data_IF_918610108712
#
_entry.id   IF_918610108712
#
_cell.length_a   1.000
_cell.length_b   1.000
_cell.length_c   1.000
_cell.angle_alpha   90.00
_cell.angle_beta   90.00
_cell.angle_gamma   90.00
#
_symmetry.space_group_name_H-M   'P 1'
#
loop_
_entity.id
_entity.type
_entity.pdbx_description
1 polymer ?
#
# COMPACT_ATOMS: atom_id res chain seq x y z
N UNK A 1 -5.61 -30.23 2.87
CA UNK A 1 -5.56 -29.48 3.97
C UNK A 1 -6.77 -28.10 3.36
N UNK A 2 -7.52 -28.38 4.39
CA UNK A 2 -8.49 -27.48 3.79
C UNK A 2 -8.60 -26.10 3.68
N UNK A 3 -8.72 -24.96 2.68
CA UNK A 3 -8.11 -23.47 3.03
C UNK A 3 -9.33 -23.08 3.44
N UNK A 4 -9.34 -22.39 5.08
CA UNK A 4 -10.28 -21.48 5.41
C UNK A 4 -11.39 -20.71 4.26
N UNK A 5 -12.35 -20.75 3.70
CA UNK A 5 -13.09 -19.50 3.19
C UNK A 5 -13.25 -18.31 3.66
N UNK A 6 -12.69 -18.05 4.66
CA UNK A 6 -12.57 -16.46 5.10
C UNK A 6 -11.83 -15.40 4.58
N UNK A 7 -12.58 -14.42 4.58
CA UNK A 7 -11.32 -12.99 4.59
C UNK A 7 -10.09 -13.24 5.13
N UNK A 8 -9.46 -12.91 4.69
CA UNK A 8 -7.85 -12.42 5.93
C UNK A 8 -7.77 -11.14 6.24
N UNK A 9 -8.93 -10.73 6.74
CA UNK A 9 -9.49 -9.13 7.23
C UNK A 9 -10.44 -9.52 8.66
N UNK A 10 -10.18 -8.95 9.34
CA UNK A 10 -11.22 -9.01 10.79
C UNK A 10 -11.50 -7.34 10.92
N UNK A 11 -12.72 -7.07 10.94
CA UNK A 11 -12.92 -5.64 11.32
C UNK A 11 -13.03 -5.84 13.01
N UNK A 12 -13.05 -5.31 13.85
CA UNK A 12 -13.18 -5.06 15.22
C UNK A 12 -12.70 -3.46 15.61
N UNK A 13 -13.93 -2.59 16.46
CA UNK A 13 -14.41 -1.68 16.40
C UNK A 13 -13.80 -0.49 16.03
N UNK A 14 -13.46 -0.09 14.76
CA UNK A 14 -12.97 0.86 14.08
C UNK A 14 -11.13 0.52 13.55
N UNK A 15 -10.96 -1.14 14.08
CA UNK A 15 -9.67 -1.33 13.45
C UNK A 15 -9.49 -2.32 12.87
N UNK A 16 -9.05 -2.88 11.47
CA UNK A 16 -8.63 -3.60 10.79
C UNK A 16 -7.26 -4.84 11.16
N UNK A 17 -7.29 -6.29 11.10
CA UNK A 17 -6.73 -7.43 11.56
C UNK A 17 -6.31 -8.13 10.26
N UNK A 18 -4.83 -7.91 9.68
CA UNK A 18 -4.42 -8.90 8.41
C UNK A 18 -3.97 -10.00 8.78
N UNK A 19 -4.26 -11.23 8.59
CA UNK A 19 -3.77 -12.86 8.53
C UNK A 19 -3.84 -13.52 7.14
N UNK A 20 -2.58 -13.25 6.76
CA UNK A 20 -2.60 -14.03 5.49
C UNK A 20 -1.27 -14.73 5.86
N UNK A 21 -1.21 -15.98 5.22
CA UNK A 21 0.40 -17.14 5.95
C UNK A 21 0.78 -16.56 7.01
N UNK A 22 2.25 -16.26 6.84
CA UNK A 22 2.88 -15.38 7.80
C UNK A 22 3.15 -13.94 7.87
N UNK A 23 1.70 -13.29 6.47
CA UNK A 23 2.16 -11.90 6.75
C UNK A 23 0.96 -11.42 8.06
N UNK A 24 0.97 -10.63 9.17
CA UNK A 24 -0.03 -9.55 9.39
C UNK A 24 -0.23 -8.26 9.82
N UNK A 25 -1.07 -7.89 9.97
CA UNK A 25 -0.93 -6.33 9.92
C UNK A 25 -2.75 -5.96 10.79
N UNK A 26 -1.52 -4.77 11.61
CA UNK A 26 -3.26 -3.78 11.99
C UNK A 26 -2.89 -2.51 11.13
N UNK A 27 -4.74 -1.88 11.35
CA UNK A 27 -4.59 -0.47 10.62
C UNK A 27 -5.76 -0.12 11.49
N UNK A 28 -5.31 1.32 12.23
CA UNK A 28 -6.53 2.09 12.97
C UNK A 28 -7.06 2.75 12.11
N UNK A 29 -8.40 2.39 11.62
CA UNK A 29 -8.91 3.28 10.41
C UNK A 29 -9.59 4.84 11.18
N UNK A 30 -9.44 4.70 12.26
CA UNK A 30 -9.65 6.39 13.13
C UNK A 30 -8.71 7.42 12.49
N UNK A 31 -7.42 6.89 12.34
CA UNK A 31 -5.81 7.35 12.29
C UNK A 31 -5.17 7.04 10.93
N UNK A 32 -5.86 7.01 9.30
CA UNK A 32 -5.06 7.04 8.54
C UNK A 32 -3.77 7.27 8.33
N UNK A 33 -3.09 8.56 9.21
CA UNK A 33 -1.91 8.91 8.80
C UNK A 33 -1.02 7.78 9.83
N UNK A 34 -1.65 7.13 11.28
CA UNK A 34 -0.61 6.46 11.47
C UNK A 34 -0.50 5.09 10.61
N UNK A 35 -1.01 4.63 9.27
CA UNK A 35 -0.80 4.13 8.39
C UNK A 35 -1.05 2.39 8.60
N UNK A 36 -0.87 1.53 7.54
CA UNK A 36 -0.72 0.14 8.22
C UNK A 36 0.32 -0.57 8.56
N UNK A 37 0.33 -0.83 9.95
CA UNK A 37 1.88 -1.91 10.65
C UNK A 37 1.77 -3.11 10.05
N UNK A 38 3.06 -3.63 9.85
CA UNK A 38 3.06 -4.74 9.10
C UNK A 38 4.32 -5.80 10.50
N UNK A 39 4.06 -6.93 10.46
CA UNK A 39 4.63 -7.66 11.03
C UNK A 39 5.10 -9.43 10.69
N UNK A 40 5.58 -10.09 10.83
CA UNK A 40 6.03 -11.66 10.26
C UNK A 40 5.24 -12.34 11.19
N UNK A 41 4.96 -13.23 11.16
CA UNK A 41 3.73 -14.25 12.50
C UNK A 41 4.70 -14.67 13.50
N UNK A 42 6.10 -14.71 13.72
CA UNK A 42 7.23 -15.22 14.59
C UNK A 42 8.34 -13.62 14.57
N UNK A 43 8.24 -12.70 14.28
CA UNK A 43 9.34 -11.37 14.25
C UNK A 43 8.25 -10.59 14.85
N UNK A 44 9.16 -8.87 15.14
CA UNK A 44 8.59 -8.00 15.02
C UNK A 44 8.23 -6.96 14.11
N UNK A 45 7.44 -5.68 14.35
CA UNK A 45 6.80 -5.01 13.03
C UNK A 45 8.21 -4.73 12.37
N UNK A 46 7.87 -5.25 10.99
CA UNK A 46 9.21 -4.80 9.80
C UNK A 46 8.79 -3.47 9.41
N UNK A 47 7.59 -3.33 9.55
CA UNK A 47 7.36 -1.21 8.87
C UNK A 47 6.09 -1.15 8.67
N UNK A 48 5.93 0.47 8.71
CA UNK A 48 4.90 0.70 8.90
C UNK A 48 4.10 1.03 7.12
N UNK A 49 3.31 1.28 6.66
CA UNK A 49 2.63 1.42 5.07
C UNK A 49 1.75 2.63 5.29
N UNK A 50 2.04 2.74 4.27
CA UNK A 50 0.94 3.82 3.23
C UNK A 50 0.37 4.94 4.17
N UNK A 51 1.16 5.96 5.24
CA UNK A 51 0.69 6.69 6.21
C UNK A 51 0.45 7.84 5.15
N UNK A 52 -0.90 8.42 5.74
CA UNK A 52 -1.04 9.70 5.29
C UNK A 52 -0.19 11.12 5.64
N UNK A 53 0.18 11.32 4.64
CA UNK A 53 1.05 12.69 5.19
C UNK A 53 0.47 14.23 4.12
N UNK A 54 -0.83 14.23 3.72
CA UNK A 54 -1.03 15.01 3.65
C UNK A 54 -1.35 16.40 4.20
N UNK A 55 -1.94 17.75 4.36
CA UNK A 55 -1.79 18.78 5.36
C UNK A 55 -3.21 18.46 5.56
N UNK A 56 -3.06 18.33 6.58
CA UNK A 56 -4.52 18.35 7.94
C UNK A 56 -4.70 16.89 7.22
N UNK A 57 -4.55 15.60 7.83
CA UNK A 57 -4.78 14.44 7.88
C UNK A 57 -5.61 13.57 8.40
N UNK A 58 -6.08 14.71 9.21
CA UNK A 58 -6.81 14.02 10.31
C UNK A 58 -8.58 14.19 9.50
N UNK A 59 -8.92 12.85 9.13
CA UNK A 59 -10.36 12.38 8.43
C UNK A 59 -11.02 11.91 9.41
N UNK A 60 -12.20 11.97 9.21
CA UNK A 60 -13.69 11.38 9.69
C UNK A 60 -13.68 10.28 8.77
N UNK A 61 -13.56 8.77 9.53
CA UNK A 61 -14.29 7.72 8.94
C UNK A 61 -15.58 7.44 8.89
N UNK A 62 -15.91 7.66 7.14
CA UNK A 62 -17.45 7.66 7.27
C UNK A 62 -18.30 6.00 7.33
N UNK A 63 -17.28 5.16 6.57
CA UNK A 63 -17.72 3.54 6.15
C UNK A 63 -16.53 2.73 6.43
N UNK A 64 -16.28 1.59 6.87
CA UNK A 64 -15.37 0.37 6.71
C UNK A 64 -16.33 -1.00 6.89
N UNK A 65 -15.45 -1.64 5.75
CA UNK A 65 -16.08 -3.28 5.63
C UNK A 65 -15.52 -4.07 4.71
N UNK A 66 -15.39 -5.33 4.94
CA UNK A 66 -14.84 -6.39 4.46
C UNK A 66 -15.30 -6.88 3.49
N UNK A 67 -14.65 -7.16 2.01
CA UNK A 67 -15.59 -7.59 1.02
C UNK A 67 -14.54 -8.76 0.25
N UNK A 68 -14.47 -9.71 0.51
CA UNK A 68 -13.70 -10.78 -0.18
C UNK A 68 -12.23 -10.65 0.86
N UNK A 69 -11.47 -10.90 -0.39
CA UNK A 69 -9.81 -10.30 0.17
C UNK A 69 -9.95 -9.05 0.51
N UNK A 70 -10.55 -7.97 0.44
CA UNK A 70 -10.57 -6.73 0.00
C UNK A 70 -10.86 -6.14 1.45
N UNK A 71 -10.61 -5.31 2.07
CA UNK A 71 -10.42 -4.24 3.44
C UNK A 71 -10.91 -2.80 2.54
N UNK A 72 -12.34 -2.12 2.69
CA UNK A 72 -12.38 -1.12 2.59
C UNK A 72 -12.60 0.08 3.76
N UNK A 73 -12.12 0.84 3.75
CA UNK A 73 -12.72 2.19 4.25
C UNK A 73 -12.49 3.71 3.26
N UNK A 74 -13.57 4.19 4.07
CA UNK A 74 -14.23 5.12 3.27
C UNK A 74 -14.22 7.00 4.09
N UNK A 75 -13.87 7.90 3.66
CA UNK A 75 -13.56 9.35 4.77
C UNK A 75 -13.83 10.33 3.99
N UNK A 76 -14.64 10.80 4.90
CA UNK A 76 -15.40 12.07 4.42
C UNK A 76 -14.72 13.49 4.20
N UNK A 77 -15.02 13.67 3.34
CA UNK A 77 -14.50 15.46 2.85
C UNK A 77 -14.47 16.29 3.62
N UNK A 78 -13.40 16.98 3.81
CA UNK A 78 -12.77 18.14 4.99
C UNK A 78 -12.95 19.42 3.89
N UNK A 79 -12.61 20.69 4.90
CA UNK A 79 -12.10 21.67 3.95
C UNK A 79 -11.11 21.93 3.76
N UNK A 80 -10.07 21.17 4.30
CA UNK A 80 -8.31 21.35 3.73
C UNK A 80 -8.35 20.40 2.49
N UNK A 81 -9.13 18.96 2.36
CA UNK A 81 -9.29 18.11 1.37
C UNK A 81 -10.69 17.37 0.77
N UNK A 82 -11.53 18.60 0.43
CA UNK A 82 -12.61 18.32 -0.33
C UNK A 82 -12.95 17.49 -1.20
N UNK A 83 -12.08 16.27 -0.96
CA UNK A 83 -12.62 14.93 -1.51
C UNK A 83 -13.05 13.53 -0.75
N UNK A 84 -14.01 12.87 -1.30
CA UNK A 84 -14.11 12.14 -0.64
C UNK A 84 -13.25 11.01 -0.68
N UNK A 85 -12.23 10.04 -0.44
CA UNK A 85 -11.33 8.98 -0.11
C UNK A 85 -11.69 7.57 0.14
N UNK A 86 -11.74 6.99 -0.56
CA UNK A 86 -11.73 5.68 -0.61
C UNK A 86 -10.25 4.59 -0.27
N UNK A 87 -9.95 3.98 0.73
CA UNK A 87 -8.67 2.69 0.54
C UNK A 87 -9.56 1.80 0.30
N UNK A 88 -8.43 1.08 -0.42
CA UNK A 88 -9.40 -0.38 -0.64
C UNK A 88 -7.54 -1.26 -0.43
N UNK A 89 -7.64 -1.92 0.75
CA UNK A 89 -6.42 -2.38 0.95
C UNK A 89 -7.17 -4.07 0.79
N UNK A 90 -5.87 -4.67 -0.24
CA UNK A 90 -6.14 -6.32 -1.12
C UNK A 90 -4.78 -7.30 -0.92
N UNK A 91 -5.76 -8.27 -0.43
CA UNK A 91 -4.68 -9.35 -0.08
C UNK A 91 -4.69 -9.87 -1.55
N UNK A 92 -3.69 -10.45 -2.39
CA UNK A 92 -3.82 -11.69 -3.61
C UNK A 92 -4.12 -12.55 -2.89
N UNK A 93 -5.07 -13.46 -3.31
CA UNK A 93 -5.65 -14.83 -2.85
C UNK A 93 -5.23 -16.29 -3.59
N UNK A 94 -4.79 -15.66 -5.26
CA UNK A 94 -4.35 -16.58 -6.02
C UNK A 94 -2.72 -17.55 -5.38
N UNK A 95 -3.49 -18.89 -5.93
CA UNK A 95 -2.43 -20.03 -5.53
C UNK A 95 -0.71 -19.59 -5.64
N UNK A 96 -0.34 -19.54 -4.62
CA UNK A 96 1.29 -19.02 -4.55
C UNK A 96 2.22 -20.69 -5.04
N UNK A 97 3.19 -20.52 -5.81
CA UNK A 97 4.36 -21.46 -5.65
C UNK A 97 5.25 -21.18 -4.25
N UNK A 98 5.68 -22.75 -3.52
CA UNK A 98 6.65 -22.32 -2.48
C UNK A 98 7.65 -21.34 -2.79
N UNK A 99 8.01 -20.48 -2.08
CA UNK A 99 8.63 -19.47 -2.39
C UNK A 99 8.53 -18.43 -3.16
N UNK A 100 7.21 -17.62 -3.62
CA UNK A 100 6.50 -16.79 -4.01
C UNK A 100 6.40 -15.83 -2.95
N UNK A 101 6.62 -14.33 -3.25
CA UNK A 101 6.53 -13.60 -2.27
C UNK A 101 5.31 -13.56 -1.21
N UNK A 102 5.18 -12.84 -0.44
CA UNK A 102 3.55 -12.27 0.30
C UNK A 102 3.83 -10.94 0.18
N UNK A 103 2.67 -11.19 -1.10
CA UNK A 103 1.80 -9.74 -1.03
C UNK A 103 0.80 -9.16 -0.92
N UNK A 104 0.88 -7.74 -0.77
CA UNK A 104 -0.63 -7.20 -0.25
C UNK A 104 -0.46 -5.64 -0.87
N UNK A 105 -1.43 -5.60 -1.44
CA UNK A 105 -1.55 -3.97 -2.21
C UNK A 105 -3.01 -2.92 -1.83
N UNK A 106 -2.90 -1.87 -2.12
CA UNK A 106 -3.80 -0.75 -1.71
C UNK A 106 -3.97 0.18 -3.45
N UNK A 107 -5.61 0.40 -3.07
CA UNK A 107 -5.84 1.21 -4.10
C UNK A 107 -6.32 2.72 -3.78
N UNK A 108 -6.24 3.27 -3.62
CA UNK A 108 -6.23 4.69 -3.49
C UNK A 108 -7.49 5.57 -4.30
N UNK A 109 -8.94 5.31 -3.72
CA UNK A 109 -9.75 5.92 -4.88
C UNK A 109 -9.96 7.36 -4.48
N UNK A 110 -10.36 8.11 -5.66
CA UNK A 110 -10.64 9.85 -5.00
C UNK A 110 -11.46 10.23 -6.00
N UNK A 111 -12.67 10.54 -5.38
CA UNK A 111 -13.22 11.19 -6.17
C UNK A 111 -14.17 12.65 -6.11
N UNK A 112 -13.51 13.68 -6.89
CA UNK A 112 -13.96 14.82 -7.29
C UNK A 112 -15.42 15.07 -7.51
N UNK A 113 -16.12 16.19 -6.43
CA UNK A 113 -16.90 16.83 -6.19
C UNK A 113 -17.34 18.40 -6.81
N UNK A 114 -15.79 19.04 -6.50
CA UNK A 114 -15.62 20.11 -7.21
C UNK A 114 -15.23 19.86 -9.01
N UNK A 115 -15.83 21.40 -9.45
CA UNK A 115 -14.99 21.51 -10.84
C UNK A 115 -13.63 21.81 -10.65
N UNK A 116 -12.74 21.22 -11.65
CA UNK A 116 -11.60 21.89 -11.67
C UNK A 116 -10.21 21.92 -10.69
N UNK A 117 -9.98 20.86 -10.22
CA UNK A 117 -9.20 20.49 -9.34
C UNK A 117 -7.89 19.48 -9.61
N UNK A 118 -6.79 19.25 -8.89
CA UNK A 118 -5.86 18.79 -8.78
C UNK A 118 -5.61 17.93 -7.32
N UNK A 119 -5.82 17.06 -7.07
CA UNK A 119 -5.49 16.53 -5.74
C UNK A 119 -4.56 16.00 -5.26
N UNK A 120 -3.52 16.15 -4.46
CA UNK A 120 -2.57 15.44 -4.27
C UNK A 120 -2.69 14.57 -3.05
N UNK A 121 -2.22 13.88 -3.73
CA UNK A 121 -1.89 12.83 -2.14
C UNK A 121 -0.11 12.25 -2.40
N UNK A 122 -0.12 11.91 -1.17
CA UNK A 122 0.91 11.47 -0.42
C UNK A 122 0.80 10.76 0.53
N UNK A 123 1.33 9.36 0.16
CA UNK A 123 1.94 8.39 1.16
C UNK A 123 3.09 8.32 1.82
N UNK A 124 3.22 8.16 2.87
CA UNK A 124 4.58 7.69 3.27
C UNK A 124 4.48 5.66 4.13
N UNK A 125 5.62 5.17 3.73
CA UNK A 125 5.82 4.27 4.63
C UNK A 125 7.09 4.16 5.17
N UNK A 126 7.93 3.51 6.15
CA UNK A 126 8.71 3.35 7.38
C UNK A 126 8.95 2.11 7.07
N UNK A 127 10.20 1.50 7.31
CA UNK A 127 10.75 0.43 6.98
C UNK A 127 12.29 0.17 8.10
N UNK A 128 12.01 -0.67 8.92
CA UNK A 128 13.10 -1.11 9.63
C UNK A 128 13.67 -1.67 9.16
N UNK A 129 15.24 -0.92 8.05
CA UNK A 129 15.74 -1.78 6.92
C UNK A 129 17.34 -1.10 7.17
N UNK A 130 18.06 -2.58 7.01
CA UNK A 130 19.79 -2.19 6.82
C UNK A 130 20.28 -1.29 6.22
N UNK A 131 19.21 -1.21 4.48
CA UNK A 131 19.89 -0.71 3.32
C UNK A 131 18.53 -0.93 2.70
N UNK A 132 18.34 0.30 1.84
CA UNK A 132 17.19 0.37 0.82
C UNK A 132 17.34 0.74 -0.61
N UNK A 133 17.21 0.14 -1.75
CA UNK A 133 17.84 0.15 -3.33
C UNK A 133 16.69 0.80 -3.97
N UNK A 134 16.66 1.83 -4.59
CA UNK A 134 16.11 1.78 -5.96
C UNK A 134 16.24 1.35 -6.92
N UNK A 135 15.15 0.35 -7.26
CA UNK A 135 14.62 -0.34 -8.50
C UNK A 135 13.95 0.14 -9.30
N UNK A 136 14.57 -0.05 -10.68
CA UNK A 136 13.96 0.29 -11.83
C UNK A 136 13.70 -1.31 -12.64
N UNK A 137 12.18 -1.05 -12.63
CA UNK A 137 11.17 -1.58 -13.10
C UNK A 137 10.51 -1.50 -14.30
N UNK A 138 10.04 -2.23 -15.58
CA UNK A 138 9.78 -2.18 -16.51
C UNK A 138 8.66 -0.77 -16.80
N UNK A 139 8.78 -0.63 -18.37
CA UNK A 139 8.12 0.59 -18.77
C UNK A 139 8.08 1.84 -17.37
N UNK A 140 9.43 2.10 -16.76
CA UNK A 140 9.66 2.80 -15.98
C UNK A 140 9.04 2.91 -14.17
N UNK A 141 8.66 1.55 -13.98
CA UNK A 141 8.39 1.65 -12.58
C UNK A 141 9.48 1.57 -11.95
N UNK A 142 9.19 2.79 -11.01
CA UNK A 142 9.93 2.90 -9.68
C UNK A 142 9.52 1.86 -8.71
N UNK A 143 10.48 1.64 -8.04
CA UNK A 143 10.01 0.44 -6.41
C UNK A 143 11.39 0.58 -5.89
N UNK A 144 11.33 0.78 -4.47
CA UNK A 144 12.52 0.52 -3.73
C UNK A 144 12.38 -0.99 -3.11
N UNK A 145 13.93 -1.52 -2.86
CA UNK A 145 13.85 -2.86 -2.08
C UNK A 145 14.05 -2.60 -0.88
N UNK A 146 13.74 -3.03 0.11
CA UNK A 146 14.38 -2.59 1.77
C UNK A 146 14.75 -3.93 2.12
N UNK A 147 15.65 -3.88 2.55
CA UNK A 147 16.17 -5.36 3.33
C UNK A 147 16.47 -4.82 4.57
N UNK A 148 15.64 -5.85 5.32
CA UNK A 148 15.18 -5.40 6.98
C UNK A 148 15.95 -5.73 7.81
N UNK A 149 16.16 -5.19 8.56
CA UNK A 149 17.14 -5.69 9.65
C UNK A 149 16.65 -6.48 10.44
N UNK A 150 17.63 -7.55 10.80
CA UNK A 150 17.53 -9.05 11.90
C UNK A 150 17.24 -9.90 10.95
N UNK A 151 17.25 -10.13 9.95
CA UNK A 151 17.96 -11.11 8.42
C UNK A 151 16.50 -11.80 8.29
N UNK A 152 16.84 -12.14 6.95
CA UNK A 152 16.10 -13.06 6.24
C UNK A 152 15.39 -12.50 5.11
N UNK A 153 14.81 -11.29 5.44
CA UNK A 153 13.82 -10.66 4.68
C UNK A 153 13.97 -9.37 3.60
N UNK A 154 13.67 -9.45 2.70
CA UNK A 154 13.71 -8.13 1.90
C UNK A 154 12.24 -7.52 1.72
N UNK A 155 11.79 -6.54 1.42
CA UNK A 155 10.51 -5.94 1.11
C UNK A 155 10.72 -5.26 -0.60
N UNK A 156 10.00 -5.42 -1.19
CA UNK A 156 9.86 -4.30 -2.32
C UNK A 156 8.47 -3.58 -1.96
N UNK A 157 8.46 -2.12 -2.27
CA UNK A 157 7.27 -1.37 -2.36
C UNK A 157 7.58 -1.03 -4.14
N UNK A 158 6.51 -0.39 -4.11
CA UNK A 158 5.85 0.18 -5.61
C UNK A 158 4.63 0.98 -6.02
N UNK A 159 4.91 1.62 -6.67
CA UNK A 159 3.23 2.38 -7.19
C UNK A 159 3.37 2.20 -8.50
N UNK A 160 1.77 2.18 -9.17
CA UNK A 160 1.52 1.95 -11.04
C UNK A 160 2.32 3.00 -11.51
N UNK A 161 3.12 2.82 -12.44
CA UNK A 161 3.67 3.97 -13.28
C UNK A 161 3.08 5.62 -14.18
N UNK A 162 1.54 4.63 -13.69
CA UNK A 162 0.46 5.22 -14.64
C UNK A 162 0.08 6.35 -13.58
N UNK A 163 0.41 6.36 -11.95
CA UNK A 163 -0.13 6.67 -10.92
C UNK A 163 0.60 7.58 -10.20
N UNK A 164 1.84 7.42 -10.47
CA UNK A 164 3.05 8.30 -9.66
C UNK A 164 3.06 9.94 -10.05
N UNK A 165 3.01 10.76 -9.61
CA UNK A 165 3.58 12.18 -10.13
C UNK A 165 5.33 12.48 -10.47
N UNK A 166 5.90 11.83 -8.90
CA UNK A 166 7.05 12.70 -8.84
C UNK A 166 7.59 10.95 -8.31
N UNK A 167 9.00 10.86 -9.13
CA UNK A 167 9.44 8.92 -8.39
C UNK A 167 9.61 8.93 -6.74
N UNK A 168 10.19 8.28 -6.32
CA UNK A 168 10.27 7.92 -4.62
C UNK A 168 11.11 8.94 -3.93
N UNK A 169 10.62 9.22 -3.32
CA UNK A 169 11.47 10.56 -1.95
C UNK A 169 11.74 9.05 -1.23
N UNK A 170 13.37 8.64 -1.50
CA UNK A 170 13.70 7.96 -0.31
C UNK A 170 14.61 8.91 0.42
N UNK A 171 14.43 8.48 1.85
CA UNK A 171 15.37 9.15 3.07
C UNK A 171 15.77 8.31 3.71
N UNK A 172 17.16 8.21 4.15
CA UNK A 172 17.45 7.13 5.52
C UNK A 172 18.17 7.53 6.39
N UNK A 173 17.69 6.95 7.65
CA UNK A 173 18.07 7.52 8.78
C UNK A 173 18.73 6.24 9.81
N UNK A 174 19.04 6.47 10.97
CA UNK A 174 19.72 5.01 12.27
C UNK A 174 17.99 4.59 13.13
N UNK A 175 17.15 5.22 12.55
CA UNK A 175 15.56 4.23 12.88
C UNK A 175 15.09 3.49 11.48
N UNK A 176 15.94 3.37 10.06
CA UNK A 176 15.59 2.30 9.25
C UNK A 176 15.11 3.70 7.78
N UNK A 177 14.89 3.08 6.58
CA UNK A 177 14.17 4.41 5.79
C UNK A 177 12.91 4.50 5.66
N UNK A 178 12.82 5.78 5.09
CA UNK A 178 11.22 5.95 4.71
C UNK A 178 11.37 6.27 3.00
N UNK A 179 10.08 5.90 2.80
CA UNK A 179 9.67 6.24 1.04
C UNK A 179 8.62 6.99 0.79
N UNK A 180 8.27 8.52 0.00
CA UNK A 180 7.41 8.76 0.19
C UNK A 180 6.89 8.61 -1.25
N UNK A 181 5.90 8.10 -1.94
CA UNK A 181 5.31 8.77 -2.74
C UNK A 181 4.15 9.96 -3.04
N UNK A 182 4.12 10.50 -4.35
CA UNK A 182 3.23 11.58 -4.73
C UNK A 182 1.90 10.74 -6.01
N UNK A 183 1.27 10.71 -5.52
CA UNK A 183 0.02 9.83 -6.44
C UNK A 183 -0.93 11.11 -7.10
N UNK A 184 -1.41 10.58 -7.88
CA UNK A 184 -2.70 11.19 -8.51
C UNK A 184 -2.87 12.49 -9.14
N UNK A 185 -1.74 13.71 -9.72
CA UNK A 185 -1.74 14.84 -10.13
C UNK A 185 -2.33 15.14 -11.33
N UNK A 186 -2.56 14.07 -12.23
CA UNK A 186 -3.51 14.67 -13.67
C UNK A 186 -4.74 15.68 -13.11
N UNK A 187 -4.89 16.81 -13.90
CA UNK A 187 -6.30 17.69 -13.48
C UNK A 187 -7.32 16.64 -13.74
N UNK A 188 -8.59 17.19 -12.68
CA UNK A 188 -9.83 16.37 -12.57
C UNK A 188 -10.81 16.82 -12.61
N UNK A 189 -11.38 16.85 -13.72
CA UNK A 189 -13.26 17.54 -14.16
C UNK A 189 -13.66 16.78 -12.79
N UNK A 190 -15.21 17.42 -12.76
CA UNK A 190 -15.83 16.98 -11.62
C UNK A 190 -17.10 15.74 -12.36
N UNK A 191 -16.97 15.10 -10.81
CA UNK A 191 -17.48 13.48 -10.98
C UNK A 191 -16.45 12.48 -11.26
N UNK A 192 -15.37 13.04 -11.36
CA UNK A 192 -14.23 11.62 -11.91
C UNK A 192 -13.75 11.06 -10.25
N UNK A 193 -13.71 9.61 -10.96
CA UNK A 193 -13.33 8.74 -9.73
C UNK A 193 -11.78 8.48 -10.31
N UNK A 194 -10.28 8.86 -9.60
CA UNK A 194 -8.83 8.32 -9.47
C UNK A 194 -8.80 7.48 -8.56
N UNK A 195 -8.05 6.33 -9.48
CA UNK A 195 -7.37 5.31 -7.94
C UNK A 195 -5.82 4.88 -8.45
N UNK A 196 -5.41 5.33 -7.40
CA UNK A 196 -3.96 4.55 -7.46
C UNK A 196 -3.17 3.65 -6.91
N UNK A 197 -2.71 2.87 -7.52
CA UNK A 197 -2.37 1.60 -6.98
C UNK A 197 -1.29 1.30 -6.38
N UNK A 198 -0.70 0.74 -5.12
CA UNK A 198 -0.32 0.68 -4.70
C UNK A 198 0.53 -0.81 -4.47
N UNK A 199 1.52 -1.34 -3.98
CA UNK A 199 2.12 -2.45 -4.42
C UNK A 199 3.07 -2.66 -2.86
N UNK A 200 3.24 -3.90 -2.14
CA UNK A 200 4.57 -4.97 -1.49
C UNK A 200 4.09 -5.90 -1.80
N UNK A 201 5.68 -6.53 -2.00
CA UNK A 201 6.08 -7.82 -2.03
C UNK A 201 6.95 -8.17 -0.75
N UNK A 202 6.51 -9.11 0.25
CA UNK A 202 7.63 -9.80 1.45
C UNK A 202 8.20 -11.12 0.69
N UNK A 203 9.79 -10.86 0.76
CA UNK A 203 10.39 -11.93 -0.09
C UNK A 203 11.40 -12.89 1.06
N UNK A 204 11.97 -13.87 1.12
CA UNK A 204 13.56 -13.92 1.26
C UNK A 204 14.50 -13.23 0.39
N UNK A 205 15.83 -12.75 1.20
CA UNK A 205 16.63 -11.83 0.68
C UNK A 205 17.17 -12.48 0.00
N UNK A 206 17.23 -13.70 0.01
CA UNK A 206 18.04 -14.78 -1.06
C UNK A 206 17.51 -14.43 -2.25
N UNK A 207 18.13 -13.80 -3.78
CA UNK A 207 17.79 -13.68 -5.18
C UNK A 207 17.06 -12.06 -5.22
N UNK A 208 16.57 -11.62 -3.90
CA UNK A 208 15.91 -10.30 -3.69
C UNK A 208 15.61 -9.80 -4.92
N UNK A 209 16.10 -8.85 -5.55
CA UNK A 209 16.31 -8.54 -6.48
C UNK A 209 15.77 -9.16 -7.98
N UNK A 210 16.17 -10.37 -8.12
CA UNK A 210 15.40 -11.26 -9.45
C UNK A 210 13.93 -11.32 -9.08
N UNK A 211 13.61 -11.90 -7.99
CA UNK A 211 12.18 -11.67 -7.05
C UNK A 211 11.25 -10.43 -7.30
N UNK A 212 12.39 -9.47 -7.10
CA UNK A 212 11.95 -7.96 -7.15
C UNK A 212 11.29 -7.56 -8.48
N UNK A 213 12.52 -7.96 -9.20
CA UNK A 213 11.92 -7.72 -10.99
C UNK A 213 10.81 -8.62 -11.86
N UNK A 214 10.75 -9.79 -11.05
CA UNK A 214 9.47 -10.57 -11.55
C UNK A 214 8.41 -10.19 -10.81
N UNK A 215 8.47 -9.87 -9.63
CA UNK A 215 6.94 -8.96 -9.08
C UNK A 215 6.69 -7.99 -9.69
N UNK A 216 7.81 -7.26 -10.09
CA UNK A 216 7.13 -6.19 -10.91
C UNK A 216 6.54 -5.73 -12.18
N UNK A 217 7.06 -7.00 -12.84
CA UNK A 217 6.81 -7.50 -13.83
C UNK A 217 4.87 -8.28 -13.77
N UNK A 218 5.31 -8.51 -12.81
CA UNK A 218 3.40 -9.21 -12.57
C UNK A 218 2.82 -8.06 -11.91
N UNK A 219 3.06 -7.19 -11.73
CA UNK A 219 2.65 -5.96 -10.92
C UNK A 219 1.87 -5.19 -11.92
N UNK A 220 2.69 -4.65 -12.88
CA UNK A 220 2.75 -4.00 -13.88
C UNK A 220 1.66 -4.23 -14.63
N UNK A 221 1.58 -5.94 -15.10
CA UNK A 221 0.25 -6.23 -15.95
C UNK A 221 -0.68 -6.98 -15.21
N UNK A 222 -1.20 -6.65 -14.06
CA UNK A 222 -2.36 -6.67 -13.51
C UNK A 222 -3.35 -5.51 -13.65
N UNK A 223 -4.68 -5.79 -14.22
CA UNK A 223 -5.66 -5.10 -14.41
C UNK A 223 -5.63 -3.98 -13.44
N UNK A 224 -6.33 -3.15 -12.92
CA UNK A 224 -6.78 -2.23 -11.78
C UNK A 224 -8.22 -3.17 -12.35
N UNK A 225 -8.96 -3.18 -10.82
CA UNK A 225 -9.86 -3.53 -11.02
C UNK A 225 -10.54 -1.87 -10.71
N UNK A 226 -12.09 -2.32 -12.44
CA UNK A 226 -12.80 -1.21 -12.71
C UNK A 226 -14.14 -1.10 -11.85
N UNK A 227 -14.47 -2.40 -11.11
CA UNK A 227 -15.77 -2.57 -10.26
C UNK A 227 -14.83 -2.78 -8.72
N UNK A 228 -14.02 -1.90 -8.31
CA UNK A 228 -13.91 -1.91 -6.97
C UNK A 228 -15.28 -0.90 -6.26
#
# INVERSE_FOLDING_TARGET
MTMSNGSPWRLDAGRAVLTQGALRGHIDLGSPEAGARIQMADADEIGVLWRRTNPGDARSLEEAYVRGPDLVAAYAPDARFPFREEFYWRVDDEPRAAGDPAELSALVSLQTQLLDTSPKVWVQSQWRSEESVALQGPAGAAAVLHRIVGGGLSVIETVDPADVCVGPELTSSEAGASVRWSLNCPFLEKGVIRRARLGIAVTGRDNDVETAQAWLRRFASRAVALTA
#
